data_IF_645920280152
#
_entry.id   IF_645920280152
#
_cell.length_a   1.000
_cell.length_b   1.000
_cell.length_c   1.000
_cell.angle_alpha   90.00
_cell.angle_beta   90.00
_cell.angle_gamma   90.00
#
_symmetry.space_group_name_H-M   'P 1'
#
loop_
_entity.id
_entity.type
_entity.pdbx_description
1 polymer ?
#
# COMPACT_ATOMS: atom_id res chain seq x y z
N UNK A 1 8.57 5.57 16.01
CA UNK A 1 8.14 6.97 15.12
C UNK A 1 7.61 6.45 13.89
N UNK A 2 6.45 6.86 13.48
CA UNK A 2 5.47 6.35 12.29
C UNK A 2 6.52 6.87 11.00
N UNK A 3 7.03 6.38 10.45
CA UNK A 3 7.43 6.80 8.80
C UNK A 3 6.75 7.49 8.27
N UNK A 4 7.04 9.21 7.52
CA UNK A 4 6.10 9.47 6.79
C UNK A 4 6.60 9.61 5.11
N UNK A 5 5.82 9.24 4.21
CA UNK A 5 6.17 8.76 3.02
C UNK A 5 5.07 10.07 2.24
N UNK A 6 5.67 10.17 0.91
CA UNK A 6 4.86 11.06 -0.20
C UNK A 6 4.24 9.98 -1.12
N UNK A 7 2.73 9.74 -0.39
CA UNK A 7 2.16 8.64 -1.23
C UNK A 7 1.71 9.06 -2.65
N UNK A 8 2.16 7.95 -3.28
CA UNK A 8 1.61 8.37 -5.29
C UNK A 8 0.34 7.86 -5.48
N UNK A 9 -0.76 7.03 -5.05
CA UNK A 9 -1.87 6.73 -4.77
C UNK A 9 -2.83 8.27 -4.15
N UNK A 10 -2.21 8.15 -3.47
CA UNK A 10 -3.23 10.24 -2.23
C UNK A 10 -2.72 11.10 -2.90
N UNK A 11 -1.35 11.45 -3.43
CA UNK A 11 -1.04 12.48 -4.20
C UNK A 11 -0.85 13.11 -3.09
N UNK A 12 -0.29 12.89 -1.59
CA UNK A 12 0.24 13.83 0.29
C UNK A 12 1.10 12.86 0.59
N UNK A 13 1.44 13.65 1.68
CA UNK A 13 1.92 13.12 2.62
C UNK A 13 1.06 12.06 3.61
N UNK A 14 1.80 10.57 3.73
CA UNK A 14 0.97 10.09 4.55
C UNK A 14 1.56 8.79 5.38
N UNK A 15 1.26 8.32 6.59
CA UNK A 15 2.02 7.01 7.32
C UNK A 15 2.37 6.02 6.19
N UNK A 16 4.08 5.91 5.88
CA UNK A 16 4.59 4.67 5.34
C UNK A 16 4.26 3.14 5.71
N UNK A 17 4.28 2.05 5.27
CA UNK A 17 4.29 1.20 5.86
C UNK A 17 5.41 0.61 6.61
N UNK A 18 5.24 -0.08 7.92
CA UNK A 18 5.98 -0.54 9.00
C UNK A 18 7.41 -1.22 7.92
N UNK A 19 6.37 -2.15 7.35
CA UNK A 19 7.90 -3.06 6.83
C UNK A 19 7.33 -3.35 5.40
N UNK A 20 8.74 -3.87 4.86
CA UNK A 20 8.12 -4.66 3.40
C UNK A 20 7.55 -5.77 3.05
N UNK A 21 6.57 -5.59 3.07
CA UNK A 21 5.49 -6.90 2.80
C UNK A 21 5.48 -8.16 1.66
N UNK A 22 6.64 -7.34 1.14
CA UNK A 22 6.83 -8.62 -0.36
C UNK A 22 8.10 -8.33 -0.69
N UNK A 23 8.84 -9.62 -1.01
CA UNK A 23 10.49 -9.48 -1.63
C UNK A 23 10.47 -9.17 -3.04
N UNK A 24 11.77 -8.96 -3.78
CA UNK A 24 12.32 -7.87 -4.62
C UNK A 24 11.56 -6.10 -4.78
N UNK A 25 11.91 -5.95 -5.69
CA UNK A 25 11.35 -4.46 -6.33
C UNK A 25 10.36 -3.82 -5.87
N UNK A 26 8.98 -4.90 -6.37
CA UNK A 26 7.49 -4.67 -6.13
C UNK A 26 7.47 -4.23 -4.38
N UNK A 27 8.07 -5.23 -3.71
CA UNK A 27 8.24 -4.59 -2.36
C UNK A 27 8.43 -3.56 -1.93
N UNK A 28 9.80 -3.19 -2.69
CA UNK A 28 10.92 -2.17 -2.27
C UNK A 28 9.66 -0.79 -2.61
N UNK A 29 8.90 -1.22 -4.14
CA UNK A 29 8.07 0.22 -4.61
C UNK A 29 7.13 0.56 -3.25
N UNK A 30 6.01 -0.50 -3.23
CA UNK A 30 5.07 -0.66 -2.29
C UNK A 30 5.28 0.29 -1.12
N UNK A 31 6.81 -0.28 -0.32
CA UNK A 31 6.81 0.13 1.09
C UNK A 31 7.22 1.71 0.85
N UNK A 32 7.73 2.19 -0.07
CA UNK A 32 8.16 3.49 -0.26
C UNK A 32 7.11 4.47 -0.95
N UNK A 33 6.55 4.18 -1.61
CA UNK A 33 5.31 4.99 -2.85
C UNK A 33 4.29 4.91 -2.14
N UNK A 34 3.82 3.57 -1.28
CA UNK A 34 2.10 3.59 -0.81
C UNK A 34 1.85 3.70 1.03
N UNK A 35 1.15 4.51 1.17
CA UNK A 35 0.81 4.25 2.58
C UNK A 35 0.11 3.48 3.16
N UNK A 36 -0.14 3.47 4.05
CA UNK A 36 -0.79 1.95 5.35
C UNK A 36 -2.16 2.49 4.47
N UNK A 37 -2.82 3.30 4.37
CA UNK A 37 -4.58 3.44 3.86
C UNK A 37 -4.37 3.10 2.88
N UNK A 38 -3.50 3.67 1.39
CA UNK A 38 -4.03 3.57 -0.06
C UNK A 38 -3.65 1.54 0.32
N UNK A 39 -3.08 1.60 1.15
CA UNK A 39 -2.69 -0.32 0.73
C UNK A 39 -3.83 -0.93 1.62
N UNK A 40 -5.11 -0.02 3.18
CA UNK A 40 -6.14 -0.66 3.20
C UNK A 40 -7.02 -0.82 1.84
N UNK A 41 -6.93 0.39 1.45
CA UNK A 41 -7.93 0.42 0.66
C UNK A 41 -7.70 -0.31 -1.00
N UNK A 42 -6.84 -0.70 -0.93
CA UNK A 42 -6.50 -2.02 -2.18
C UNK A 42 -6.87 -3.22 -1.84
N UNK A 43 -6.72 -3.61 -0.53
CA UNK A 43 -6.81 -5.11 -0.03
C UNK A 43 -8.30 -5.23 -0.09
N UNK A 44 -9.08 -3.96 0.67
CA UNK A 44 -10.43 -4.42 0.28
C UNK A 44 -11.31 -4.61 -1.61
N UNK A 45 -10.39 -3.63 -1.70
CA UNK A 45 -10.75 -3.85 -3.72
C UNK A 45 -10.48 -5.08 -4.00
N UNK A 46 -9.28 -5.41 -3.79
CA UNK A 46 -8.69 -7.02 -3.84
C UNK A 46 -9.66 -7.94 -4.06
N UNK A 47 -9.80 -8.01 -2.40
CA UNK A 47 -11.29 -8.81 -1.78
C UNK A 47 -12.55 -9.08 -2.78
N UNK A 48 -13.09 -7.74 -3.10
CA UNK A 48 -14.09 -7.52 -3.65
C UNK A 48 -14.18 -8.48 -5.44
N UNK A 49 -13.05 -7.95 -6.13
CA UNK A 49 -12.42 -8.40 -7.21
C UNK A 49 -12.23 -10.36 -6.99
N UNK A 50 -11.62 -10.80 -6.03
CA UNK A 50 -12.20 -12.05 -5.64
C UNK A 50 -13.04 -12.52 -5.64
N UNK A 51 -13.44 -12.28 -4.53
CA UNK A 51 -14.98 -12.87 -4.67
C UNK A 51 -16.19 -12.50 -5.90
N UNK A 52 -16.23 -11.68 -6.66
CA UNK A 52 -16.42 -11.42 -8.15
C UNK A 52 -16.36 -12.01 -9.14
N UNK A 53 -14.84 -12.55 -9.32
CA UNK A 53 -14.30 -13.46 -10.31
C UNK A 53 -14.74 -14.58 -9.97
N UNK A 54 -15.21 -15.38 -9.03
CA UNK A 54 -15.49 -17.07 -8.47
C UNK A 54 -16.81 -16.89 -8.62
#
# INVERSE_FOLDING_TARGET
MSRTIFCTFLQRDAEGQDFQLYPGDIGKRIYNEISKEAWAEWMKKQTMLINEKN
#
